data_IF_153831660201
#
_entry.id   IF_153831660201
#
_cell.length_a   1.000
_cell.length_b   1.000
_cell.length_c   1.000
_cell.angle_alpha   90.00
_cell.angle_beta   90.00
_cell.angle_gamma   90.00
#
_symmetry.space_group_name_H-M   'P 1'
#
loop_
_entity.id
_entity.type
_entity.pdbx_description
1 polymer ?
#
# COMPACT_ATOMS: atom_id res chain seq x y z
N UNK A 1 -3.10 1.86 -3.51
CA UNK A 1 -2.79 2.94 -4.55
C UNK A 1 -3.70 3.97 -4.38
N UNK A 2 -3.69 5.27 -4.25
CA UNK A 2 -4.87 5.90 -4.87
C UNK A 2 -4.77 7.33 -5.39
N UNK A 3 -3.58 7.56 -5.50
CA UNK A 3 -2.73 8.92 -5.89
C UNK A 3 -1.77 8.48 -7.24
N UNK A 4 -2.03 9.21 -8.36
CA UNK A 4 -1.29 8.85 -9.41
C UNK A 4 0.03 9.47 -9.28
N UNK A 5 0.25 10.39 -9.00
CA UNK A 5 1.33 11.01 -8.93
C UNK A 5 2.54 9.69 -8.01
N UNK A 6 1.91 9.54 -6.40
CA UNK A 6 2.54 9.21 -5.74
C UNK A 6 2.69 7.64 -6.11
N UNK A 7 1.48 6.93 -6.82
CA UNK A 7 1.74 5.69 -7.10
C UNK A 7 2.94 5.20 -7.56
N UNK A 8 4.00 5.91 -8.90
CA UNK A 8 4.96 5.67 -8.99
C UNK A 8 6.02 5.13 -8.49
N UNK A 9 6.38 6.13 -7.15
CA UNK A 9 7.02 6.30 -6.67
C UNK A 9 6.80 4.73 -5.21
N UNK A 10 5.89 4.74 -5.10
CA UNK A 10 4.95 3.45 -4.23
C UNK A 10 5.40 2.02 -4.70
N UNK A 11 5.95 1.77 -6.23
CA UNK A 11 5.14 0.75 -6.75
C UNK A 11 7.21 0.54 -7.12
N UNK A 12 7.90 1.66 -7.02
CA UNK A 12 9.38 1.68 -7.19
C UNK A 12 10.01 1.25 -6.22
N UNK A 13 9.47 1.59 -5.16
CA UNK A 13 9.98 1.09 -3.67
C UNK A 13 9.31 -0.01 -3.39
N UNK A 14 8.32 -0.71 -3.91
CA UNK A 14 7.79 -1.53 -3.74
C UNK A 14 8.41 -2.67 -4.23
N UNK A 15 9.25 -2.58 -5.85
CA UNK A 15 10.31 -3.01 -6.25
C UNK A 15 11.27 -3.56 -5.82
N UNK A 16 11.91 -2.14 -5.72
CA UNK A 16 13.29 -2.52 -4.27
C UNK A 16 12.97 -3.43 -3.41
N UNK A 17 11.88 -3.57 -2.54
CA UNK A 17 11.56 -4.49 -1.28
C UNK A 17 11.36 -5.94 -1.84
N UNK A 18 10.79 -6.22 -3.36
CA UNK A 18 10.43 -7.11 -3.89
C UNK A 18 11.62 -7.90 -4.09
N UNK A 19 12.76 -7.24 -4.67
CA UNK A 19 14.33 -7.38 -5.23
C UNK A 19 15.09 -7.75 -4.20
N UNK A 20 15.16 -7.58 -3.05
CA UNK A 20 16.23 -7.99 -1.72
C UNK A 20 15.48 -8.96 -1.60
N UNK A 21 13.95 -8.91 -0.89
CA UNK A 21 13.54 -10.02 -0.31
C UNK A 21 13.21 -11.20 -1.37
N UNK A 22 13.39 -11.16 -2.50
CA UNK A 22 13.41 -12.32 -3.99
C UNK A 22 12.17 -12.69 -3.55
N UNK A 23 10.81 -11.73 -3.46
CA UNK A 23 9.54 -11.91 -3.75
C UNK A 23 9.01 -11.32 -5.09
N UNK A 24 7.58 -12.06 -5.08
CA UNK A 24 6.94 -11.13 -6.43
C UNK A 24 6.12 -10.14 -5.46
N UNK A 25 6.18 -9.20 -6.56
CA UNK A 25 5.55 -7.72 -6.37
C UNK A 25 4.15 -7.84 -6.67
N UNK A 26 3.03 -7.06 -6.38
CA UNK A 26 1.63 -7.24 -6.53
C UNK A 26 1.35 -6.12 -6.34
N UNK A 27 0.51 -5.38 -6.81
CA UNK A 27 -0.13 -3.98 -6.65
C UNK A 27 -1.06 -4.02 -6.60
N UNK A 28 -2.02 -4.21 -5.03
CA UNK A 28 -3.22 -3.92 -4.79
C UNK A 28 -4.11 -2.72 -5.29
N UNK A 29 -5.11 -2.59 -5.61
CA UNK A 29 -5.63 -1.28 -5.88
C UNK A 29 -6.79 -1.93 -5.23
N UNK A 30 -7.47 -1.71 -3.95
CA UNK A 30 -8.66 -1.44 -3.37
C UNK A 30 -9.91 -0.26 -3.64
N UNK A 31 -10.79 -0.35 -4.35
CA UNK A 31 -11.85 0.83 -4.26
C UNK A 31 -13.28 0.78 -4.08
N UNK A 32 -13.76 1.63 -3.60
CA UNK A 32 -14.96 1.86 -2.92
C UNK A 32 -16.30 1.49 -4.23
N UNK A 33 -16.88 1.36 -4.06
CA UNK A 33 -18.41 0.51 -4.55
C UNK A 33 -18.77 1.91 -5.08
N UNK A 34 -18.94 3.21 -4.01
CA UNK A 34 -19.46 4.06 -4.52
C UNK A 34 -19.21 5.25 -5.41
N UNK A 35 -17.21 5.06 -5.26
CA UNK A 35 -16.15 6.02 -5.80
C UNK A 35 -15.48 5.26 -6.91
N UNK A 36 -16.10 4.55 -7.63
CA UNK A 36 -14.71 3.45 -8.44
C UNK A 36 -14.15 5.29 -9.08
N UNK A 37 -12.63 4.40 -8.99
CA UNK A 37 -11.59 5.20 -10.00
C UNK A 37 -12.30 5.90 -11.39
N UNK A 38 -11.50 6.67 -12.24
CA UNK A 38 -11.57 6.50 -13.63
C UNK A 38 -10.77 5.49 -14.20
N UNK A 39 -11.18 5.09 -15.49
CA UNK A 39 -10.44 4.16 -15.78
C UNK A 39 -9.22 4.64 -16.92
N UNK A 40 -8.73 5.92 -16.81
CA UNK A 40 -7.71 6.15 -17.12
C UNK A 40 -6.72 6.51 -16.25
N UNK A 41 -7.09 6.45 -14.89
CA UNK A 41 -6.37 6.45 -13.67
C UNK A 41 -5.58 4.99 -13.66
N UNK A 42 -6.85 3.62 -13.62
CA UNK A 42 -6.14 2.58 -13.29
C UNK A 42 -5.66 1.95 -14.52
N UNK A 43 -5.63 2.52 -15.73
CA UNK A 43 -4.83 2.22 -16.90
C UNK A 43 -3.30 3.00 -16.68
N UNK A 44 -3.34 4.29 -16.13
CA UNK A 44 -2.05 4.28 -15.94
C UNK A 44 -1.08 3.70 -14.97
N UNK A 45 -2.10 3.49 -13.53
CA UNK A 45 -1.51 2.32 -12.53
C UNK A 45 -1.06 0.62 -12.90
N UNK A 46 -1.80 0.85 -14.22
CA UNK A 46 -1.36 -0.78 -14.94
C UNK A 46 -0.52 -0.49 -15.42
N UNK A 47 0.02 0.50 -16.01
CA UNK A 47 1.46 0.69 -17.05
C UNK A 47 2.52 1.00 -16.34
N UNK A 48 2.74 1.14 -15.11
CA UNK A 48 3.48 1.47 -14.48
C UNK A 48 3.99 0.13 -13.54
N UNK A 49 2.92 -0.29 -13.22
CA UNK A 49 2.85 -1.86 -12.55
C UNK A 49 3.58 -2.74 -13.59
N UNK A 50 2.98 -2.69 -14.92
CA UNK A 50 3.69 -3.51 -15.81
C UNK A 50 5.10 -3.27 -16.05
N UNK A 51 5.62 -1.85 -16.13
CA UNK A 51 7.45 -1.22 -16.04
C UNK A 51 7.98 -1.95 -15.03
N UNK A 52 7.31 -2.10 -13.88
CA UNK A 52 8.61 -2.91 -12.71
C UNK A 52 8.10 -4.39 -12.43
N UNK A 53 7.56 -4.97 -13.60
CA UNK A 53 7.35 -6.16 -13.49
C UNK A 53 6.48 -6.60 -12.27
N UNK A 54 5.02 -5.96 -12.20
CA UNK A 54 4.52 -6.37 -11.03
C UNK A 54 3.21 -7.13 -11.57
N UNK A 55 2.94 -7.78 -11.21
CA UNK A 55 1.07 -8.08 -11.04
C UNK A 55 0.38 -6.87 -10.08
N UNK A 56 -0.95 -6.45 -10.94
CA UNK A 56 -1.88 -5.32 -10.63
C UNK A 56 -3.05 -6.57 -10.01
N UNK A 57 -3.64 -6.02 -9.05
CA UNK A 57 -4.90 -6.89 -8.60
C UNK A 57 -5.84 -5.35 -8.54
N UNK A 58 -6.83 -5.42 -9.17
CA UNK A 58 -8.22 -4.10 -8.80
C UNK A 58 -9.18 -5.11 -7.96
N UNK A 59 -9.54 -4.61 -6.72
CA UNK A 59 -10.66 -5.00 -6.34
C UNK A 59 -11.88 -3.85 -5.71
N UNK A 60 -13.08 -4.52 -5.64
CA UNK A 60 -14.23 -3.38 -5.51
C UNK A 60 -14.44 -3.67 -3.95
N UNK A 61 -14.48 -3.03 -3.06
CA UNK A 61 -15.09 -3.59 -1.93
C UNK A 61 -16.33 -2.36 -0.49
N UNK A 62 -16.85 -2.94 -0.51
CA UNK A 62 -17.42 -2.07 0.64
C UNK A 62 -16.61 -1.82 1.68
N UNK A 63 -16.53 -2.61 2.39
CA UNK A 63 -15.14 -2.34 3.48
C UNK A 63 -13.48 -2.33 3.30
N UNK A 64 -12.88 -1.77 2.67
CA UNK A 64 -11.71 -1.53 2.71
C UNK A 64 -10.89 -2.15 3.48
N UNK A 65 -10.80 -1.97 4.78
CA UNK A 65 -10.11 -2.38 5.68
C UNK A 65 -9.99 -4.13 5.70
N UNK A 66 -11.65 -4.62 5.65
CA UNK A 66 -11.53 -5.78 5.38
C UNK A 66 -11.35 -6.76 4.51
N UNK A 67 -11.18 -6.13 3.05
CA UNK A 67 -10.49 -7.01 2.11
C UNK A 67 -8.99 -6.80 2.10
N UNK A 68 -8.48 -5.25 2.62
CA UNK A 68 -6.72 -5.63 2.73
C UNK A 68 -6.51 -6.68 3.63
N UNK A 69 -7.12 -6.55 4.80
CA UNK A 69 -6.51 -7.84 5.75
C UNK A 69 -6.86 -9.22 5.40
N UNK A 70 -7.78 -9.26 4.50
CA UNK A 70 -8.03 -10.72 3.84
C UNK A 70 -7.11 -11.19 3.28
N UNK A 71 -7.26 -10.10 1.98
CA UNK A 71 -5.60 -10.40 0.98
C UNK A 71 -4.85 -10.59 1.38
N UNK A 72 -3.93 -10.04 2.25
CA UNK A 72 -3.08 -10.02 3.50
C UNK A 72 -2.45 -11.77 3.86
N UNK A 73 -4.30 -12.11 4.40
CA UNK A 73 -3.92 -13.44 4.98
C UNK A 73 -3.76 -14.53 3.62
N UNK A 74 -4.50 -14.64 3.02
CA UNK A 74 -5.00 -15.65 1.79
C UNK A 74 -3.34 -15.95 1.17
N UNK A 75 -2.84 -14.42 1.22
CA UNK A 75 -1.92 -14.46 0.07
C UNK A 75 -0.85 -14.92 0.93
N UNK A 76 -0.64 -14.72 1.88
CA UNK A 76 0.65 -15.15 3.49
C UNK A 76 1.64 -14.01 2.76
N UNK A 77 1.15 -12.62 2.84
CA UNK A 77 1.68 -11.38 2.69
C UNK A 77 2.78 -11.32 3.40
N UNK A 78 4.31 -11.37 2.90
CA UNK A 78 5.07 -10.65 4.48
C UNK A 78 5.42 -9.51 4.24
N UNK A 79 5.89 -8.71 3.36
CA UNK A 79 6.04 -7.36 3.04
C UNK A 79 4.66 -6.36 2.58
N UNK A 80 4.42 -5.28 3.09
CA UNK A 80 3.26 -4.59 2.88
C UNK A 80 4.13 -3.21 2.79
N UNK A 81 4.14 -2.15 1.41
CA UNK A 81 4.60 -1.00 1.06
C UNK A 81 3.12 -0.05 0.68
N UNK A 82 3.45 1.18 1.93
CA UNK A 82 2.04 2.43 1.47
C UNK A 82 2.68 3.53 1.46
N UNK A 83 2.05 4.35 0.91
CA UNK A 83 1.98 6.14 1.46
C UNK A 83 2.01 6.41 3.01
N UNK A 84 2.55 7.76 3.29
CA UNK A 84 2.29 7.99 4.86
C UNK A 84 0.97 8.07 4.64
N UNK A 85 0.08 7.52 6.52
CA UNK A 85 -0.98 7.70 6.79
C UNK A 85 -1.41 9.49 6.61
N UNK A 86 -2.87 9.85 6.05
CA UNK A 86 -3.12 11.25 6.11
C UNK A 86 -3.63 11.42 7.20
N UNK A 87 -3.86 10.49 8.28
CA UNK A 87 -5.08 10.51 9.05
C UNK A 87 -5.10 9.79 10.52
N UNK A 88 -4.83 10.51 11.22
CA UNK A 88 -4.76 9.89 12.97
C UNK A 88 -5.59 7.77 12.72
N UNK A 89 -6.49 8.15 12.46
CA UNK A 89 -7.73 6.68 12.33
C UNK A 89 -7.56 5.89 11.02
N UNK A 90 -6.67 6.77 9.93
CA UNK A 90 -6.90 5.34 8.86
C UNK A 90 -6.75 4.08 9.07
N UNK A 91 -7.10 3.99 7.71
CA UNK A 91 -7.28 2.22 7.58
C UNK A 91 -5.68 1.29 8.22
N UNK A 92 -4.72 2.02 7.83
CA UNK A 92 -3.65 1.88 7.52
C UNK A 92 -3.08 1.56 9.24
N UNK A 93 -3.20 2.86 9.99
CA UNK A 93 -2.89 2.14 11.55
C UNK A 93 -3.26 1.12 11.82
N UNK A 94 -4.71 1.02 11.67
CA UNK A 94 -5.66 -0.53 11.66
C UNK A 94 -4.99 -1.67 11.48
N UNK A 95 -4.75 -1.67 10.40
CA UNK A 95 -3.92 -2.64 9.33
C UNK A 95 -2.49 -2.93 10.21
N UNK A 96 -1.92 -2.12 10.44
CA UNK A 96 -0.69 -2.42 11.28
C UNK A 96 -0.48 -3.25 12.64
N UNK A 97 -1.87 -2.89 13.39
CA UNK A 97 -2.27 -3.16 14.49
C UNK A 97 -2.68 -4.28 14.87
N UNK A 98 -3.12 -5.19 12.83
CA UNK A 98 -3.72 -6.43 12.98
C UNK A 98 -2.63 -7.37 12.81
N UNK A 99 -1.31 -7.41 12.12
CA UNK A 99 -0.23 -8.19 11.69
C UNK A 99 0.95 -7.92 12.74
N UNK A 100 1.93 -8.86 13.64
CA UNK A 100 2.60 -8.73 13.86
C UNK A 100 3.95 -9.34 13.70
N UNK A 101 3.65 -10.21 12.40
CA UNK A 101 4.34 -10.57 11.47
C UNK A 101 5.12 -10.48 10.11
N UNK A 102 4.05 -9.71 9.81
CA UNK A 102 4.22 -8.60 8.63
C UNK A 102 4.99 -7.37 8.54
N UNK A 103 6.05 -7.39 8.00
CA UNK A 103 7.18 -5.68 8.08
C UNK A 103 5.93 -5.11 7.37
N UNK A 104 6.33 -3.91 7.35
CA UNK A 104 5.15 -2.52 7.05
C UNK A 104 6.21 -1.78 6.97
N UNK A 105 6.41 -0.89 5.61
CA UNK A 105 7.09 0.12 5.33
C UNK A 105 6.06 0.99 4.91
N UNK A 106 6.59 2.55 4.64
CA UNK A 106 6.21 3.73 4.46
C UNK A 106 7.03 4.52 3.63
N UNK A 107 6.18 5.14 2.46
CA UNK A 107 7.49 5.77 1.58
C UNK A 107 6.65 7.56 1.38
N UNK A 108 7.79 7.99 2.07
CA UNK A 108 7.38 9.72 2.07
C UNK A 108 7.45 9.94 0.66
N UNK A 109 7.62 11.51 0.72
CA UNK A 109 6.69 12.10 -0.72
C UNK A 109 8.47 12.79 -1.41
N UNK A 110 9.91 12.13 -0.67
CA UNK A 110 10.90 12.27 -1.71
C UNK A 110 10.71 10.43 -1.66
N UNK A 111 10.50 9.75 -1.85
CA UNK A 111 10.27 8.39 -2.15
C UNK A 111 11.36 7.83 -1.13
N UNK A 112 11.60 8.01 0.03
CA UNK A 112 12.31 7.53 0.60
C UNK A 112 11.31 6.43 1.74
N UNK A 113 11.65 5.06 1.98
CA UNK A 113 11.83 3.95 2.29
C UNK A 113 11.62 3.96 3.59
N UNK A 114 10.70 3.91 4.73
CA UNK A 114 10.80 3.89 6.24
C UNK A 114 9.82 2.27 6.57
N UNK A 115 10.81 2.08 7.97
CA UNK A 115 10.02 0.81 8.54
C UNK A 115 9.10 0.75 9.48
N UNK A 116 8.04 0.89 9.61
CA UNK A 116 7.33 0.78 10.58
C UNK A 116 7.54 -0.28 11.64
N UNK A 117 8.31 0.41 12.31
CA UNK A 117 8.58 -0.29 13.61
C UNK A 117 8.32 -0.34 14.70
N UNK A 118 7.90 1.40 15.10
CA UNK A 118 7.20 1.70 16.64
C UNK A 118 5.62 2.26 15.65
N UNK A 119 5.06 1.61 15.84
CA UNK A 119 3.32 1.94 15.07
C UNK A 119 2.74 3.42 15.85
N UNK A 120 3.24 3.25 16.99
CA UNK A 120 2.74 4.94 18.01
C UNK A 120 3.33 5.75 17.42
N UNK A 121 4.73 6.00 17.16
CA UNK A 121 5.23 6.89 16.85
C UNK A 121 4.93 7.59 15.21
N UNK A 122 4.28 6.88 14.40
CA UNK A 122 3.77 6.96 13.14
C UNK A 122 2.79 7.60 13.35
N UNK A 123 2.10 6.81 14.54
CA UNK A 123 0.32 7.64 14.83
C UNK A 123 0.71 9.17 15.36
N UNK A 124 1.66 9.73 15.79
CA UNK A 124 1.92 11.06 16.55
C UNK A 124 2.48 11.97 15.29
N UNK A 125 3.29 11.10 14.54
CA UNK A 125 3.70 11.67 13.19
C UNK A 125 2.56 12.53 12.67
N UNK A 126 1.83 11.79 12.50
CA UNK A 126 0.81 12.17 11.30
C UNK A 126 -0.27 13.04 12.10
N UNK A 127 -0.32 13.18 13.34
CA UNK A 127 -1.26 13.90 14.09
C UNK A 127 -0.19 15.67 14.38
N UNK A 128 1.31 15.03 14.08
CA UNK A 128 1.90 16.90 14.62
C UNK A 128 2.04 17.18 13.08
N UNK A 129 1.92 16.52 12.41
CA UNK A 129 2.32 16.82 11.08
C UNK A 129 1.21 17.62 10.27
#
# INVERSE_FOLDING_TARGET
VTNQFQCERLIQAGRSVADISKTDLIVLNVQSNEYPANPDAIQYLFNIASQNSAMMNVMYAEDIFKTIVQYIRENKTAYVVTGIPQTKNSVLHQIWNKFAHVTFFVVDEKGTLHEVTDKSIYQKSVVHS
#
